data_IF_271503999363
#
_entry.id   IF_271503999363
#
_cell.length_a   1.000
_cell.length_b   1.000
_cell.length_c   1.000
_cell.angle_alpha   90.00
_cell.angle_beta   90.00
_cell.angle_gamma   90.00
#
_symmetry.space_group_name_H-M   'P 1'
#
loop_
_entity.id
_entity.type
_entity.pdbx_description
1 polymer ?
#
# COMPACT_ATOMS: atom_id res chain seq x y z
N UNK A 1 30.57 42.55 -48.69
CA UNK A 1 30.58 41.36 -48.11
C UNK A 1 30.27 41.38 -46.83
N UNK A 2 29.13 42.40 -46.38
CA UNK A 2 29.13 42.39 -44.88
C UNK A 2 27.53 41.75 -44.33
N UNK A 3 26.66 41.64 -45.46
CA UNK A 3 25.42 40.77 -45.43
C UNK A 3 25.34 39.38 -44.99
N UNK A 4 26.04 38.59 -45.84
CA UNK A 4 26.22 37.10 -45.92
C UNK A 4 27.51 36.15 -44.88
N UNK A 5 28.03 37.29 -44.03
CA UNK A 5 29.12 36.80 -42.40
C UNK A 5 27.62 36.77 -41.39
N UNK A 6 27.22 38.05 -41.31
CA UNK A 6 25.71 38.18 -40.29
C UNK A 6 24.53 36.85 -40.75
N UNK A 7 24.66 36.56 -41.67
CA UNK A 7 23.33 35.30 -41.64
C UNK A 7 24.22 33.98 -41.12
N UNK A 8 25.36 33.98 -41.16
CA UNK A 8 26.03 32.43 -41.08
C UNK A 8 25.94 32.44 -39.49
N UNK A 9 26.62 33.53 -38.96
CA UNK A 9 27.05 34.01 -37.77
C UNK A 9 25.49 33.11 -36.90
N UNK A 10 24.40 34.02 -37.30
CA UNK A 10 23.20 34.00 -36.39
C UNK A 10 22.49 32.34 -36.61
N UNK A 11 22.98 31.88 -37.79
CA UNK A 11 21.72 30.52 -38.29
C UNK A 11 23.03 29.13 -37.03
N UNK A 12 24.55 29.87 -36.97
CA UNK A 12 25.19 28.83 -36.05
C UNK A 12 24.97 29.35 -34.45
N UNK A 13 24.45 30.73 -34.23
CA UNK A 13 23.94 30.94 -33.00
C UNK A 13 22.39 29.99 -32.58
N UNK A 14 21.82 29.94 -33.28
CA UNK A 14 20.60 28.83 -33.21
C UNK A 14 20.98 27.95 -32.78
N UNK A 15 21.36 27.33 -33.89
CA UNK A 15 21.62 25.93 -33.59
C UNK A 15 22.58 25.23 -32.37
N UNK A 16 23.59 26.33 -31.86
CA UNK A 16 24.12 25.93 -31.07
C UNK A 16 22.91 26.37 -29.93
N UNK A 17 22.46 27.18 -30.12
CA UNK A 17 20.84 27.67 -28.93
C UNK A 17 19.85 26.35 -28.75
N UNK A 18 19.49 25.38 -29.93
CA UNK A 18 18.85 25.07 -29.84
C UNK A 18 19.75 23.65 -29.48
N UNK A 19 20.87 23.18 -29.18
CA UNK A 19 21.28 22.24 -29.04
C UNK A 19 21.52 21.96 -27.38
N UNK A 20 22.21 23.86 -27.40
CA UNK A 20 22.37 23.83 -25.76
C UNK A 20 20.75 23.51 -24.85
N UNK A 21 19.78 23.91 -25.41
CA UNK A 21 18.45 23.82 -25.15
C UNK A 21 17.82 22.15 -24.87
N UNK A 22 18.36 21.31 -26.06
CA UNK A 22 17.88 20.00 -26.10
C UNK A 22 18.91 19.16 -25.03
N UNK A 23 20.48 19.84 -24.35
CA UNK A 23 20.75 18.75 -23.93
C UNK A 23 20.38 19.02 -22.55
N UNK A 24 19.90 20.85 -21.98
CA UNK A 24 19.19 21.19 -20.91
C UNK A 24 18.24 20.25 -20.46
N UNK A 25 17.11 19.62 -21.74
CA UNK A 25 15.96 19.52 -21.46
C UNK A 25 16.49 18.06 -21.41
N UNK A 26 17.20 16.90 -22.00
CA UNK A 26 17.44 15.92 -21.99
C UNK A 26 18.48 16.49 -19.57
N UNK A 27 18.76 16.57 -19.39
CA UNK A 27 20.15 16.55 -18.33
C UNK A 27 18.18 17.15 -17.15
N UNK A 28 17.16 17.79 -17.31
CA UNK A 28 16.01 18.17 -16.62
C UNK A 28 15.08 16.62 -16.80
N UNK A 29 14.93 16.05 -17.97
CA UNK A 29 14.09 14.64 -18.25
C UNK A 29 14.93 13.58 -17.43
N UNK A 30 16.09 13.41 -17.16
CA UNK A 30 16.69 12.49 -16.72
C UNK A 30 16.32 12.95 -14.75
N UNK A 31 16.31 14.17 -14.16
CA UNK A 31 15.94 14.04 -12.99
C UNK A 31 14.69 14.13 -12.79
N UNK A 32 13.71 13.81 -13.21
CA UNK A 32 12.43 13.69 -13.28
C UNK A 32 12.30 12.27 -12.22
N UNK A 33 13.09 11.48 -13.00
CA UNK A 33 13.09 9.83 -12.02
C UNK A 33 13.38 10.03 -10.81
N UNK A 34 14.54 10.89 -10.25
CA UNK A 34 15.16 11.18 -9.41
C UNK A 34 14.30 11.91 -8.37
N UNK A 35 13.56 12.92 -9.05
CA UNK A 35 12.90 14.16 -8.07
C UNK A 35 12.04 12.84 -7.24
N UNK A 36 11.21 12.12 -7.96
CA UNK A 36 9.96 10.95 -7.86
C UNK A 36 10.32 10.18 -7.20
N UNK A 37 11.70 9.64 -6.93
CA UNK A 37 12.25 8.42 -6.33
C UNK A 37 12.07 8.48 -4.79
N UNK A 38 11.83 10.22 -4.06
CA UNK A 38 11.86 10.45 -2.40
C UNK A 38 10.35 9.67 -1.71
N UNK A 39 9.66 9.71 -2.94
CA UNK A 39 8.34 8.62 -2.40
C UNK A 39 8.99 7.34 -1.89
N UNK A 40 8.59 7.54 -0.62
CA UNK A 40 8.52 5.80 0.10
C UNK A 40 7.38 5.23 -0.65
N UNK A 41 7.07 4.06 -0.78
CA UNK A 41 6.75 3.27 -0.73
C UNK A 41 5.80 2.22 -0.09
N UNK A 42 4.47 1.91 -0.07
CA UNK A 42 3.87 0.91 1.02
C UNK A 42 4.73 -0.32 0.50
N UNK A 43 5.81 -1.16 1.11
CA UNK A 43 6.13 -2.86 0.96
C UNK A 43 5.45 -3.60 0.79
N UNK A 44 5.43 -4.64 0.47
CA UNK A 44 5.30 -5.83 1.21
C UNK A 44 5.21 -6.32 2.50
N UNK A 45 4.44 -7.17 2.88
CA UNK A 45 4.95 -7.98 4.67
C UNK A 45 6.27 -8.54 4.45
N UNK A 46 6.75 -7.93 5.72
CA UNK A 46 8.67 -8.90 5.73
C UNK A 46 9.36 -8.07 5.06
N UNK A 47 9.28 -6.97 4.00
CA UNK A 47 10.20 -6.06 3.39
C UNK A 47 11.46 -5.50 4.23
N UNK A 48 12.79 -6.32 4.28
CA UNK A 48 13.68 -5.46 4.72
C UNK A 48 13.62 -3.70 4.91
N UNK A 49 14.70 -3.14 5.83
CA UNK A 49 14.44 -1.73 5.45
C UNK A 49 14.96 -1.13 3.95
N UNK A 50 14.41 -0.08 3.64
CA UNK A 50 14.67 0.12 2.59
C UNK A 50 15.15 0.21 1.52
N UNK A 51 16.61 0.59 1.90
CA UNK A 51 18.38 0.69 1.25
C UNK A 51 18.40 -1.29 0.95
N UNK A 52 18.30 -1.94 1.96
CA UNK A 52 18.64 -3.27 2.41
C UNK A 52 17.85 -4.11 1.31
N UNK A 53 16.45 -3.87 1.04
CA UNK A 53 15.71 -4.07 0.33
C UNK A 53 15.70 -3.79 -1.19
N UNK A 54 15.89 -2.77 -1.40
CA UNK A 54 16.37 -2.24 -2.94
C UNK A 54 17.76 -2.80 -3.01
N UNK A 55 18.47 -2.93 -2.24
CA UNK A 55 19.81 -3.94 -2.34
C UNK A 55 19.34 -5.29 -2.83
N UNK A 56 18.58 -6.21 -2.03
CA UNK A 56 18.51 -7.52 -2.14
C UNK A 56 17.53 -7.81 -3.26
N UNK A 57 16.83 -6.79 -3.50
CA UNK A 57 15.41 -7.72 -4.45
C UNK A 57 16.06 -7.36 -5.67
N UNK A 58 16.04 -8.67 -6.41
CA UNK A 58 16.16 -8.87 -7.82
C UNK A 58 15.02 -8.43 -9.10
N UNK A 59 13.73 -8.26 -8.33
CA UNK A 59 12.85 -7.75 -9.16
C UNK A 59 12.37 -9.01 -10.01
N UNK A 60 12.29 -10.15 -9.69
CA UNK A 60 12.03 -11.03 -10.04
C UNK A 60 10.14 -11.75 -10.35
N UNK A 61 9.61 -10.76 -9.38
CA UNK A 61 8.32 -10.43 -9.32
C UNK A 61 7.30 -11.71 -8.81
N UNK A 62 8.09 -13.03 -8.01
CA UNK A 62 7.66 -14.25 -7.79
C UNK A 62 6.25 -13.39 -6.64
N UNK A 63 6.88 -12.28 -5.91
CA UNK A 63 6.05 -11.93 -4.74
C UNK A 63 4.74 -11.86 -5.33
N UNK A 64 4.65 -11.08 -6.52
CA UNK A 64 3.19 -10.74 -7.35
C UNK A 64 2.36 -11.85 -7.97
N UNK A 65 3.00 -12.65 -8.24
CA UNK A 65 2.66 -13.95 -8.73
C UNK A 65 1.38 -14.64 -7.73
N UNK A 66 2.08 -14.60 -6.65
CA UNK A 66 1.74 -15.78 -5.36
C UNK A 66 1.07 -14.84 -5.00
N UNK A 67 0.34 -13.69 -4.78
CA UNK A 67 -0.28 -13.04 -4.29
C UNK A 67 -1.90 -13.00 -4.45
N UNK A 68 -2.48 -13.40 -3.73
CA UNK A 68 -4.18 -14.31 -4.00
C UNK A 68 -4.86 -12.78 -3.96
N UNK A 69 -4.81 -11.57 -3.51
CA UNK A 69 -5.60 -10.87 -3.93
C UNK A 69 -4.67 -9.58 -4.76
N UNK A 70 -3.31 -9.91 -5.46
CA UNK A 70 -3.13 -8.94 -6.08
C UNK A 70 -3.13 -7.83 -5.58
N UNK A 71 -2.38 -7.88 -4.78
CA UNK A 71 -1.96 -6.84 -4.30
C UNK A 71 -0.66 -6.08 -4.28
N UNK A 72 -0.19 -6.94 -4.74
CA UNK A 72 1.63 -6.70 -4.89
C UNK A 72 1.85 -6.24 -6.46
N UNK A 73 2.13 -5.13 -6.77
CA UNK A 73 2.12 -4.47 -8.38
C UNK A 73 3.67 -4.16 -8.10
N UNK A 74 4.48 -3.93 -9.48
CA UNK A 74 5.82 -3.55 -9.59
C UNK A 74 5.55 -2.36 -10.13
N UNK A 75 6.83 -1.17 -9.70
CA UNK A 75 6.97 0.02 -10.41
C UNK A 75 7.37 -0.22 -11.83
N UNK A 76 6.99 0.95 -12.18
CA UNK A 76 7.22 1.44 -13.62
C UNK A 76 7.84 2.59 -14.10
N UNK A 77 7.72 2.98 -15.08
CA UNK A 77 9.21 4.12 -15.40
C UNK A 77 8.31 5.31 -14.82
N UNK A 78 7.21 6.02 -14.86
CA UNK A 78 6.28 7.07 -14.02
C UNK A 78 6.49 7.09 -12.86
N UNK A 79 6.55 6.22 -12.46
CA UNK A 79 6.83 6.30 -10.46
C UNK A 79 7.77 6.28 -10.13
N UNK A 80 8.91 6.52 -10.89
CA UNK A 80 10.30 7.18 -10.40
C UNK A 80 11.33 5.88 -10.14
N UNK A 81 12.18 6.09 -9.31
CA UNK A 81 13.52 5.03 -9.24
C UNK A 81 13.12 3.55 -8.69
N UNK A 82 13.63 2.61 -9.35
CA UNK A 82 13.03 1.35 -8.23
C UNK A 82 12.20 0.39 -9.34
N UNK A 83 12.40 0.96 -10.63
CA UNK A 83 11.67 0.19 -11.90
C UNK A 83 11.45 -1.39 -11.37
N UNK A 84 10.23 -1.75 -11.65
CA UNK A 84 10.30 -2.98 -11.10
C UNK A 84 10.15 -3.61 -9.65
N UNK A 85 10.49 -2.77 -8.94
CA UNK A 85 10.59 -3.06 -7.48
C UNK A 85 8.98 -3.41 -6.66
N UNK A 86 8.58 -4.37 -6.95
CA UNK A 86 7.37 -4.41 -5.91
C UNK A 86 6.81 -3.41 -4.48
N UNK A 87 5.98 -2.97 -4.51
CA UNK A 87 5.23 -2.21 -3.75
C UNK A 87 3.39 -2.40 -3.59
N UNK A 88 2.59 -2.31 -2.65
CA UNK A 88 1.72 -2.02 -2.48
C UNK A 88 0.71 -0.66 -2.31
N UNK A 89 -0.16 -1.00 -3.94
CA UNK A 89 -1.11 0.31 -4.04
C UNK A 89 -1.76 0.48 -2.72
N UNK A 90 -2.36 0.34 -1.99
CA UNK A 90 -2.98 0.18 -0.81
C UNK A 90 -4.43 0.96 -0.81
N UNK A 91 -4.61 2.35 -1.75
CA UNK A 91 -5.68 2.71 -2.08
C UNK A 91 -6.66 1.86 -3.18
N UNK A 92 -5.43 1.23 -4.46
CA UNK A 92 -6.05 0.57 -5.76
C UNK A 92 -6.39 -0.76 -4.61
N UNK A 93 -5.26 -1.87 -4.38
CA UNK A 93 -5.45 -3.19 -3.82
C UNK A 93 -4.76 -3.32 -2.64
N UNK A 94 -5.19 -3.33 -1.67
CA UNK A 94 -4.50 -3.75 -0.10
C UNK A 94 -4.48 -5.34 0.20
N UNK A 95 -3.33 -5.12 0.78
CA UNK A 95 -3.44 -6.36 1.43
C UNK A 95 -4.53 -6.85 2.58
N UNK A 96 -5.00 -7.75 2.33
CA UNK A 96 -5.90 -8.11 3.42
C UNK A 96 -5.43 -9.65 4.22
N UNK A 97 -4.14 -9.89 4.53
CA UNK A 97 -3.84 -11.21 4.86
C UNK A 97 -4.30 -12.73 4.80
N UNK A 98 -5.33 -12.49 4.29
CA UNK A 98 -5.83 -14.09 3.86
C UNK A 98 -4.80 -14.86 3.44
N UNK A 99 -4.04 -14.54 2.66
CA UNK A 99 -3.38 -16.07 2.12
C UNK A 99 -2.88 -16.86 3.79
N UNK A 100 -2.81 -18.29 3.29
CA UNK A 100 -2.37 -19.62 4.77
C UNK A 100 -1.04 -19.32 5.00
N UNK A 101 0.10 -18.33 4.20
CA UNK A 101 0.97 -18.38 4.36
C UNK A 101 1.05 -16.43 4.16
N UNK A 102 2.16 -15.79 4.72
CA UNK A 102 2.85 -14.81 4.01
C UNK A 102 3.27 -15.11 2.90
N UNK A 103 2.68 -15.13 1.20
CA UNK A 103 2.98 -16.07 0.48
C UNK A 103 4.25 -15.63 -0.12
N UNK A 104 4.30 -13.80 -0.62
CA UNK A 104 5.55 -13.52 -0.57
C UNK A 104 6.21 -13.68 -0.15
N UNK A 105 6.42 -13.75 1.15
CA UNK A 105 7.97 -13.63 1.68
C UNK A 105 8.60 -15.34 1.28
N UNK A 106 7.54 -16.29 1.82
CA UNK A 106 8.08 -17.16 1.18
C UNK A 106 8.28 -17.55 -0.47
N UNK A 107 7.87 -17.12 -1.07
CA UNK A 107 8.40 -16.83 -2.62
C UNK A 107 9.59 -15.54 -2.83
N UNK A 108 10.13 -15.41 -1.84
CA UNK A 108 10.83 -14.41 -2.33
C UNK A 108 12.52 -15.00 -2.37
N UNK A 109 13.11 -15.62 -3.15
CA UNK A 109 14.30 -15.69 -3.57
C UNK A 109 15.35 -15.95 -2.88
N UNK A 110 16.07 -14.56 -2.45
CA UNK A 110 16.66 -13.83 -2.17
C UNK A 110 16.96 -12.96 -0.76
N UNK A 111 15.47 -13.15 -0.01
CA UNK A 111 15.18 -12.55 1.18
C UNK A 111 15.24 -11.46 1.40
N UNK A 112 14.91 -10.60 0.31
CA UNK A 112 14.28 -9.11 0.30
C UNK A 112 13.03 -9.38 1.39
N UNK A 113 12.48 -10.32 1.54
CA UNK A 113 10.97 -10.22 2.32
C UNK A 113 11.71 -11.72 3.19
N UNK A 114 11.49 -11.56 4.13
CA UNK A 114 11.58 -12.40 5.43
C UNK A 114 11.09 -12.36 6.94
N UNK A 115 10.82 -13.76 7.32
CA UNK A 115 10.10 -13.60 8.53
C UNK A 115 11.39 -13.46 9.76
N UNK A 116 11.61 -12.39 10.12
CA UNK A 116 12.47 -11.71 11.08
C UNK A 116 12.26 -12.59 12.56
N UNK A 117 11.01 -12.45 13.30
CA UNK A 117 10.56 -13.10 14.39
C UNK A 117 9.08 -13.52 14.71
N UNK A 118 8.97 -14.85 15.33
CA UNK A 118 7.61 -15.30 15.46
C UNK A 118 6.44 -14.22 16.20
N UNK A 119 6.61 -13.19 15.88
CA UNK A 119 4.94 -12.72 16.88
C UNK A 119 3.94 -13.04 15.58
N UNK A 120 2.90 -13.79 16.77
CA UNK A 120 1.71 -13.78 16.17
C UNK A 120 0.92 -12.75 15.93
N UNK A 121 0.28 -12.53 15.03
CA UNK A 121 -0.93 -11.16 14.94
C UNK A 121 -1.93 -12.18 14.75
N UNK A 122 -3.39 -11.86 15.60
CA UNK A 122 -4.32 -12.33 15.36
C UNK A 122 -4.80 -11.81 14.67
N UNK A 123 -5.43 -12.30 13.60
CA UNK A 123 -6.26 -11.88 12.40
C UNK A 123 -7.97 -12.15 12.39
N UNK A 124 -8.42 -11.32 12.13
CA UNK A 124 -10.24 -11.35 12.32
C UNK A 124 -10.92 -12.71 12.81
N UNK A 125 -10.35 -13.69 11.43
CA UNK A 125 -10.98 -14.95 11.05
C UNK A 125 -9.98 -15.87 12.16
N UNK A 126 -8.95 -16.10 12.89
CA UNK A 126 -8.29 -16.63 13.61
C UNK A 126 -7.41 -17.44 13.13
N UNK A 127 -7.11 -16.67 11.98
CA UNK A 127 -6.29 -17.37 10.63
C UNK A 127 -4.86 -17.33 11.36
N UNK A 128 -4.67 -18.34 11.06
CA UNK A 128 -2.72 -18.55 11.93
C UNK A 128 -1.90 -18.09 10.52
N UNK A 129 -1.02 -16.95 10.31
CA UNK A 129 -0.05 -16.81 9.45
C UNK A 129 0.50 -18.04 9.47
N UNK A 130 0.44 -18.41 8.09
CA UNK A 130 0.65 -19.85 8.28
C UNK A 130 2.15 -20.02 8.35
N UNK A 131 2.10 -21.50 8.87
CA UNK A 131 3.82 -22.02 9.05
C UNK A 131 4.71 -22.23 7.65
N UNK A 132 5.98 -21.61 7.34
CA UNK A 132 7.21 -22.20 6.94
C UNK A 132 6.75 -23.28 5.66
N UNK A 133 7.31 -23.60 5.00
CA UNK A 133 6.94 -24.41 4.10
C UNK A 133 7.80 -25.90 5.07
N UNK A 134 7.51 -26.79 5.31
CA UNK A 134 7.30 -28.51 6.21
C UNK A 134 9.17 -28.59 5.89
N UNK A 135 9.41 -28.59 4.56
CA UNK A 135 10.78 -28.75 4.45
C UNK A 135 11.63 -27.58 4.80
N UNK A 136 11.51 -26.87 5.59
CA UNK A 136 12.60 -25.43 6.42
C UNK A 136 11.93 -25.95 7.81
N UNK A 137 10.97 -26.08 7.99
CA UNK A 137 10.30 -25.95 9.58
C UNK A 137 10.78 -27.34 10.48
N UNK A 138 11.67 -27.04 11.56
CA UNK A 138 12.01 -27.80 12.67
C UNK A 138 10.45 -27.95 13.05
N UNK A 139 10.06 -29.22 13.79
CA UNK A 139 9.30 -29.40 14.54
C UNK A 139 8.82 -28.32 15.94
N UNK A 140 9.99 -28.10 16.31
CA UNK A 140 10.32 -27.15 17.24
C UNK A 140 10.26 -26.04 16.66
N UNK A 141 10.38 -25.40 15.74
CA UNK A 141 10.48 -23.49 15.44
C UNK A 141 9.04 -23.46 15.80
N UNK A 142 8.81 -22.12 16.46
CA UNK A 142 7.56 -21.60 16.53
C UNK A 142 7.27 -20.86 15.26
N UNK A 143 5.89 -20.56 15.24
CA UNK A 143 5.19 -20.17 14.36
C UNK A 143 5.77 -18.83 13.71
N UNK A 144 5.78 -18.60 12.53
CA UNK A 144 6.64 -17.30 11.67
C UNK A 144 5.22 -15.97 11.93
N UNK A 145 5.79 -15.60 12.05
CA UNK A 145 5.01 -14.32 12.28
C UNK A 145 5.66 -12.85 11.80
N UNK A 146 4.65 -11.85 11.58
CA UNK A 146 5.49 -10.39 11.75
C UNK A 146 5.39 -9.91 12.42
N UNK A 147 6.66 -9.23 13.16
CA UNK A 147 6.86 -8.25 14.12
C UNK A 147 5.96 -7.36 13.90
N UNK A 148 5.02 -6.24 15.19
CA UNK A 148 4.84 -5.20 14.94
C UNK A 148 5.43 -4.29 14.63
N UNK A 149 6.84 -4.05 15.08
CA UNK A 149 7.74 -2.90 14.87
C UNK A 149 8.16 -3.27 13.24
N UNK A 150 8.01 -4.54 12.47
CA UNK A 150 8.15 -4.31 11.29
C UNK A 150 6.71 -3.79 10.32
N UNK A 151 6.32 -3.50 10.88
CA UNK A 151 5.14 -3.23 10.09
C UNK A 151 5.22 -2.49 8.73
N UNK A 152 4.02 -2.75 7.62
CA UNK A 152 4.55 -2.30 6.12
C UNK A 152 4.26 -0.73 6.41
N UNK A 153 3.54 0.06 7.39
CA UNK A 153 3.17 1.30 7.28
C UNK A 153 2.03 1.58 8.77
N UNK A 154 1.58 2.31 8.79
CA UNK A 154 0.74 3.03 9.82
C UNK A 154 -0.46 3.80 8.93
N UNK A 155 -2.08 3.16 9.28
CA UNK A 155 -3.23 3.89 9.47
C UNK A 155 -3.37 5.11 9.40
N UNK A 156 -3.56 6.61 9.39
CA UNK A 156 -3.41 7.65 10.15
C UNK A 156 -5.43 7.96 9.41
N UNK A 157 -5.61 8.89 10.28
CA UNK A 157 -7.07 9.59 10.20
C UNK A 157 -6.61 10.75 9.75
N UNK A 158 -6.44 10.95 8.53
CA UNK A 158 -5.43 12.43 7.78
C UNK A 158 -6.43 13.59 7.39
N UNK A 159 -8.14 12.86 7.29
CA UNK A 159 -9.15 13.82 6.95
C UNK A 159 -10.32 13.69 7.71
N UNK A 160 -9.82 13.92 9.06
CA UNK A 160 -11.30 13.76 9.91
C UNK A 160 -12.85 14.30 9.45
N UNK A 161 -12.76 15.39 9.14
CA UNK A 161 -13.92 16.43 8.65
C UNK A 161 -14.54 15.63 7.31
N UNK A 162 -13.63 14.47 6.65
CA UNK A 162 -14.81 14.24 5.32
C UNK A 162 -14.86 12.79 5.52
N UNK A 163 -14.42 12.45 7.26
CA UNK A 163 -14.90 10.95 7.84
C UNK A 163 -16.64 10.73 8.30
N UNK A 164 -16.80 9.74 7.55
CA UNK A 164 -18.11 9.75 7.58
C UNK A 164 -18.74 9.23 9.04
N UNK A 165 -17.97 8.77 9.53
CA UNK A 165 -17.99 8.04 11.19
C UNK A 165 -17.76 9.41 11.81
N UNK A 166 -16.89 10.62 11.33
CA UNK A 166 -17.08 11.90 12.07
C UNK A 166 -17.74 12.38 12.53
N UNK A 167 -18.46 12.62 11.54
CA UNK A 167 -19.75 13.25 10.50
C UNK A 167 -20.93 13.00 11.28
N UNK A 168 -21.07 11.56 11.76
CA UNK A 168 -22.07 11.03 12.39
C UNK A 168 -22.93 10.54 11.01
N UNK A 169 -22.28 10.56 10.00
CA UNK A 169 -23.15 9.54 9.10
C UNK A 169 -23.44 8.32 8.59
N UNK A 170 -24.74 7.84 8.13
CA UNK A 170 -25.02 6.23 8.06
C UNK A 170 -24.53 6.05 6.46
N UNK A 171 -24.21 4.76 6.05
CA UNK A 171 -23.23 4.39 4.88
C UNK A 171 -24.22 3.48 4.30
N UNK A 172 -24.56 3.53 3.38
CA UNK A 172 -25.48 2.79 2.27
C UNK A 172 -24.84 2.00 1.02
N UNK A 173 -24.61 0.79 0.47
CA UNK A 173 -24.24 0.63 -0.75
C UNK A 173 -22.79 -0.44 -0.56
N UNK A 174 -22.23 -0.35 -1.79
CA UNK A 174 -21.06 -0.98 -1.78
C UNK A 174 -19.77 -0.12 -1.19
N UNK A 175 -18.87 -0.55 -0.94
CA UNK A 175 -17.39 0.43 -0.19
C UNK A 175 -17.07 0.85 -1.91
N UNK A 176 -16.64 2.01 -2.07
CA UNK A 176 -16.28 2.59 -3.08
C UNK A 176 -16.98 2.83 -4.61
N UNK A 177 -18.47 2.03 -5.00
CA UNK A 177 -19.07 2.17 -5.74
C UNK A 177 -19.04 0.65 -6.51
N UNK A 178 -19.81 0.67 -7.90
CA UNK A 178 -20.32 -0.77 -8.23
C UNK A 178 -18.92 -0.97 -9.13
N UNK A 179 -18.15 0.17 -9.27
CA UNK A 179 -16.90 0.11 -10.33
C UNK A 179 -15.81 -0.21 -9.63
N UNK A 180 -15.50 -0.15 -8.52
CA UNK A 180 -14.64 -0.49 -7.60
C UNK A 180 -13.86 -2.23 -7.90
N UNK A 181 -13.03 -2.14 -8.41
CA UNK A 181 -12.49 -3.45 -8.82
C UNK A 181 -11.22 -3.97 -7.06
N UNK A 182 -11.31 -3.21 -6.47
CA UNK A 182 -10.49 -4.24 -5.42
C UNK A 182 -11.10 -5.17 -4.52
N UNK A 183 -10.24 -5.89 -4.10
CA UNK A 183 -10.48 -7.05 -4.22
C UNK A 183 -10.17 -7.81 -2.35
N UNK A 184 -11.14 -8.47 -1.88
CA UNK A 184 -10.51 -9.15 -0.59
C UNK A 184 -11.36 -10.53 -0.50
N UNK A 185 -10.43 -11.37 0.14
CA UNK A 185 -10.90 -12.97 0.31
C UNK A 185 -11.77 -12.95 1.79
N UNK A 186 -12.84 -13.14 1.70
CA UNK A 186 -13.97 -13.49 2.48
C UNK A 186 -13.97 -14.71 3.04
N UNK A 187 -13.42 -14.98 4.22
CA UNK A 187 -13.60 -16.70 4.56
C UNK A 187 -15.26 -16.91 4.68
N UNK A 188 -15.61 -16.62 4.94
CA UNK A 188 -17.48 -16.74 5.53
C UNK A 188 -17.86 -17.41 4.28
N UNK A 189 -17.55 -16.47 2.81
CA UNK A 189 -17.94 -16.71 1.37
C UNK A 189 -17.47 -17.97 0.93
N UNK A 190 -15.72 -17.61 0.82
CA UNK A 190 -14.69 -18.83 -0.36
C UNK A 190 -13.54 -18.69 -0.08
N UNK A 191 -12.70 -18.82 0.82
CA UNK A 191 -11.91 -18.08 1.40
C UNK A 191 -10.39 -18.53 0.28
N UNK A 192 -10.60 -19.86 -0.80
CA UNK A 192 -9.77 -19.58 -1.87
C UNK A 192 -9.84 -18.31 -3.03
N UNK A 193 -11.24 -17.73 -3.29
CA UNK A 193 -11.63 -16.88 -3.96
C UNK A 193 -11.64 -15.21 -3.51
N UNK A 194 -10.87 -14.63 -3.85
CA UNK A 194 -11.51 -12.96 -3.91
C UNK A 194 -12.49 -12.90 -4.15
N UNK A 195 -12.88 -11.61 -3.40
CA UNK A 195 -14.52 -11.33 -4.28
C UNK A 195 -14.27 -9.95 -4.34
N UNK A 196 -14.64 -9.37 -4.95
CA UNK A 196 -14.82 -8.00 -5.06
C UNK A 196 -15.84 -7.03 -4.34
N UNK A 197 -15.16 -6.00 -3.47
CA UNK A 197 -15.33 -4.98 -2.24
C UNK A 197 -16.51 -4.50 -2.95
N UNK A 198 -17.20 -4.05 -4.32
CA UNK A 198 -18.06 -3.83 -4.77
C UNK A 198 -19.26 -4.44 -4.96
N UNK A 199 -19.27 -5.93 -4.99
CA UNK A 199 -20.16 -6.96 -4.91
C UNK A 199 -20.38 -6.94 -3.44
N UNK A 200 -20.85 -6.54 -2.21
CA UNK A 200 -20.53 -6.59 -0.92
C UNK A 200 -21.47 -4.93 -0.62
N UNK A 201 -22.23 -5.41 -0.01
CA UNK A 201 -23.30 -4.44 0.08
C UNK A 201 -23.72 -4.12 1.65
N UNK A 202 -23.59 -2.72 1.95
CA UNK A 202 -23.08 -2.11 3.42
C UNK A 202 -24.35 -1.16 3.89
N UNK A 203 -25.05 -1.75 4.95
CA UNK A 203 -26.12 -0.53 5.39
C UNK A 203 -26.09 -0.91 6.82
N UNK A 204 -25.42 0.58 7.29
CA UNK A 204 -24.83 1.09 8.07
C UNK A 204 -25.66 2.57 8.67
N UNK A 205 -25.85 2.34 10.02
CA UNK A 205 -26.38 3.65 10.88
C UNK A 205 -25.21 4.28 10.97
N UNK A 206 -23.95 3.81 11.22
CA UNK A 206 -22.70 4.84 11.31
C UNK A 206 -21.69 3.81 10.53
N UNK A 207 -21.30 4.73 10.07
CA UNK A 207 -19.66 4.24 8.81
C UNK A 207 -18.98 3.78 9.93
N UNK A 208 -18.65 2.27 9.66
CA UNK A 208 -17.73 1.43 10.07
C UNK A 208 -16.38 0.48 9.24
N UNK A 209 -16.39 0.87 8.12
CA UNK A 209 -16.22 0.11 6.60
C UNK A 209 -14.84 -0.57 7.55
N UNK A 210 -14.08 0.33 7.60
CA UNK A 210 -12.37 0.60 7.95
C UNK A 210 -12.17 -0.55 9.13
N UNK A 211 -13.39 -0.40 10.20
CA UNK A 211 -12.79 -1.18 11.20
C UNK A 211 -13.53 -2.52 10.89
N UNK A 212 -14.99 -2.46 10.14
CA UNK A 212 -15.46 -3.96 10.00
C UNK A 212 -14.63 -4.76 8.97
N UNK A 213 -13.88 -3.69 8.20
CA UNK A 213 -12.80 -4.77 7.15
C UNK A 213 -11.40 -5.20 8.10
N UNK A 214 -11.08 -4.22 8.74
CA UNK A 214 -10.18 -4.79 8.80
C UNK A 214 -9.09 -5.85 9.23
N UNK A 215 -8.52 -6.77 8.31
CA UNK A 215 -7.78 -8.15 9.01
C UNK A 215 -7.25 -8.30 10.19
N UNK A 216 -6.87 -7.40 10.83
CA UNK A 216 -6.11 -7.73 12.20
C UNK A 216 -7.09 -6.93 13.40
N UNK A 217 -7.09 -8.32 14.19
CA UNK A 217 -8.14 -7.85 15.30
C UNK A 217 -7.48 -6.68 16.05
N UNK A 218 -8.45 -5.93 16.87
CA UNK A 218 -7.95 -4.45 17.57
C UNK A 218 -7.33 -3.73 17.28
N UNK A 219 -6.99 -3.73 15.46
CA UNK A 219 -6.22 -2.96 15.00
C UNK A 219 -6.88 -1.48 14.74
N UNK A 220 -7.87 -1.46 14.37
CA UNK A 220 -8.53 0.12 15.07
C UNK A 220 -9.65 -0.24 15.47
N UNK A 221 -10.30 0.91 16.34
CA UNK A 221 -11.47 0.54 17.08
C UNK A 221 -12.59 2.31 16.83
N UNK A 222 -13.69 2.24 17.17
CA UNK A 222 -14.57 3.61 16.98
C UNK A 222 -14.38 3.88 18.03
N UNK A 223 -14.29 5.25 18.48
CA UNK A 223 -13.79 5.86 19.62
C UNK A 223 -14.68 7.37 19.59
N UNK A 224 -15.63 7.36 20.56
CA UNK A 224 -16.45 9.01 20.66
C UNK A 224 -15.52 9.95 19.88
N UNK A 225 -15.74 10.63 19.44
CA UNK A 225 -15.47 11.92 18.83
C UNK A 225 -15.72 12.75 19.50
N UNK A 226 -14.64 13.64 20.37
CA UNK A 226 -14.61 15.02 21.34
C UNK A 226 -16.15 15.79 20.77
N UNK A 227 -17.10 15.77 21.76
CA UNK A 227 -17.64 17.24 22.01
C UNK A 227 -18.80 17.16 20.55
N UNK A 228 -19.80 17.20 20.67
CA UNK A 228 -21.04 17.17 20.28
C UNK A 228 -22.44 17.20 21.10
N UNK A 229 -22.83 17.96 21.51
CA UNK A 229 -23.88 17.57 22.06
C UNK A 229 -25.27 16.86 20.44
N UNK A 230 -25.58 15.66 20.63
CA UNK A 230 -26.63 15.13 19.25
C UNK A 230 -26.27 13.53 18.74
N UNK A 231 -26.22 13.57 17.65
CA UNK A 231 -25.88 12.35 17.11
C UNK A 231 -24.48 11.55 17.44
N UNK A 232 -23.99 10.27 17.95
CA UNK A 232 -22.89 9.77 17.97
C UNK A 232 -22.22 10.13 17.12
N UNK A 233 -21.07 10.79 17.24
CA UNK A 233 -20.31 11.03 16.36
C UNK A 233 -19.15 10.05 17.07
N UNK A 234 -18.24 9.07 15.98
CA UNK A 234 -17.04 8.85 16.15
C UNK A 234 -16.28 8.70 15.34
N UNK A 235 -15.12 8.23 16.03
CA UNK A 235 -13.86 8.14 14.91
C UNK A 235 -12.74 7.07 15.03
N UNK A 236 -11.97 6.62 13.78
CA UNK A 236 -11.78 5.82 13.72
C UNK A 236 -10.24 6.11 14.28
N UNK A 237 -9.55 5.05 15.61
CA UNK A 237 -8.35 5.22 16.14
C UNK A 237 -8.00 4.02 16.33
N UNK A 238 -6.51 4.07 15.67
CA UNK A 238 -5.70 2.81 14.73
C UNK A 238 -4.48 2.72 16.00
N UNK A 239 -4.85 1.11 16.74
CA UNK A 239 -4.25 0.73 17.63
C UNK A 239 -3.08 0.59 17.50
N UNK A 240 -2.13 -0.34 18.38
CA UNK A 240 -0.51 -0.81 18.30
C UNK A 240 -0.71 -2.08 17.38
N UNK A 241 -1.36 -2.48 17.23
CA UNK A 241 -1.94 -4.39 16.56
C UNK A 241 -1.81 -3.87 14.82
N UNK A 242 -2.09 -2.54 14.33
CA UNK A 242 -2.54 -2.06 13.29
C UNK A 242 -0.54 -2.31 12.40
N UNK A 243 -0.50 -2.78 11.32
CA UNK A 243 0.29 -3.62 10.31
C UNK A 243 0.41 -2.66 8.82
N UNK A 244 0.05 -1.55 8.95
CA UNK A 244 -0.28 -1.09 7.47
C UNK A 244 -0.47 -1.73 6.65
N UNK A 245 -1.31 -2.34 6.59
CA UNK A 245 -2.00 -3.70 5.62
C UNK A 245 -2.59 -2.59 4.18
N UNK A 246 -3.49 -1.60 4.42
CA UNK A 246 -4.31 -0.59 3.42
C UNK A 246 -5.51 -0.70 3.15
N UNK A 247 -6.23 -1.69 4.05
CA UNK A 247 -7.74 -2.43 3.93
C UNK A 247 -8.31 -0.93 4.43
N UNK A 248 -7.97 -0.23 5.10
CA UNK A 248 -9.22 0.86 5.71
C UNK A 248 -8.73 2.01 4.94
N UNK A 249 -7.82 2.23 4.16
CA UNK A 249 -7.71 3.24 3.07
C UNK A 249 -8.84 2.34 1.82
N UNK A 250 -8.31 1.26 0.98
CA UNK A 250 -8.66 0.66 0.25
C UNK A 250 -10.30 0.87 0.17
N UNK A 251 -11.07 0.89 1.27
CA UNK A 251 -12.54 0.32 1.59
C UNK A 251 -13.00 2.00 2.39
N UNK A 252 -12.44 2.77 2.64
CA UNK A 252 -12.90 3.86 2.53
C UNK A 252 -13.59 4.74 1.13
N UNK A 253 -14.86 4.98 1.76
CA UNK A 253 -16.04 5.04 1.23
C UNK A 253 -15.64 6.52 0.38
N UNK A 254 -14.85 7.65 0.89
CA UNK A 254 -15.07 8.74 0.48
C UNK A 254 -13.85 9.02 0.02
N UNK A 255 -13.69 10.44 -1.29
CA UNK A 255 -12.67 10.77 -2.44
C UNK A 255 -11.97 12.19 -1.86
N UNK A 256 -11.08 12.21 -1.96
CA UNK A 256 -9.97 11.27 -1.31
C UNK A 256 -10.20 10.43 -0.13
N UNK A 257 -9.44 9.59 0.17
CA UNK A 257 -10.15 8.66 1.03
C UNK A 257 -9.55 9.05 2.97
N UNK A 258 -10.35 9.36 3.83
CA UNK A 258 -10.16 9.90 5.39
C UNK A 258 -9.19 9.40 6.01
N UNK A 259 -8.79 8.19 5.87
CA UNK A 259 -7.69 6.92 6.03
C UNK A 259 -7.09 6.66 5.34
N UNK A 260 -5.39 7.01 5.55
CA UNK A 260 -4.47 7.14 4.84
C UNK A 260 -3.49 5.87 5.27
N UNK A 261 -2.65 4.84 4.51
CA UNK A 261 -1.62 4.04 5.14
C UNK A 261 -0.63 4.72 4.78
N UNK A 262 -0.08 6.02 5.86
CA UNK A 262 1.49 6.08 5.85
C UNK A 262 2.88 5.20 5.71
N UNK A 263 3.55 5.18 4.68
CA UNK A 263 4.81 4.12 4.79
C UNK A 263 5.60 4.00 5.32
N UNK A 264 6.24 2.93 5.87
CA UNK A 264 7.56 2.60 6.81
C UNK A 264 8.10 3.98 7.10
N UNK A 265 8.34 4.54 7.74
CA UNK A 265 9.43 5.39 8.16
C UNK A 265 10.68 4.95 8.53
N UNK A 266 11.59 5.22 7.94
CA UNK A 266 13.04 4.35 9.50
C UNK A 266 12.73 5.27 10.42
N UNK A 267 12.06 4.41 11.61
CA UNK A 267 12.08 4.90 12.91
C UNK A 267 12.98 4.26 13.95
#
# INVERSE_FOLDING_TARGET
MSKARRATTRRRFLRSALLGAGLVAIALAGRVPVARAGHRRLRPPGALDESDFLASCIKCGQCVQVCPVEAIVLADLPDGYGVGVPYIDARAQACDFSCDAVQCVLACPTGALVYRKPVFLPTRDGARLARPPILRAKAKDPEPTLELRERMGLARLVRPDACLAVQGKPYQGSARGPAFRGKLRYMDVDRWKPVAVSSRRYDLDLCDLCVRECPIQDAIALVPAEASAGAARMRPEVGESCVGCGVCEMVCPVEPSAIVVEERATW
#
